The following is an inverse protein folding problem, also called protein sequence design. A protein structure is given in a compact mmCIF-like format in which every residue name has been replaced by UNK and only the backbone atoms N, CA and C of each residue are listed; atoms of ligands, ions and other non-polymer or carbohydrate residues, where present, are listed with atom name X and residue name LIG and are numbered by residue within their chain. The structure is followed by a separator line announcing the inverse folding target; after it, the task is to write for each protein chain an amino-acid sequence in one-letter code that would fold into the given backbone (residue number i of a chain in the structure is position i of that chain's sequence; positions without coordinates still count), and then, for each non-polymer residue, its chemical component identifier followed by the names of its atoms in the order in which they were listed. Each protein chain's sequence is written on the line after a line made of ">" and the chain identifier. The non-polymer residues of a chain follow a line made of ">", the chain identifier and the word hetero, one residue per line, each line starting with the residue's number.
data_IF_246394605337
#
_entry.id   IF_246394605337
#
_cell.length_a   1.000
_cell.length_b   1.000
_cell.length_c   1.000
_cell.angle_alpha   90.00
_cell.angle_beta   90.00
_cell.angle_gamma   90.00
#
_symmetry.space_group_name_H-M   'P 1'
#
loop_
_entity.id
_entity.type
_entity.pdbx_description
1 polymer ?
#
# COMPACT_ATOMS: atom_id res chain seq x y z
N UNK A 1 -12.95 14.25 -10.19
CA UNK A 1 -12.51 12.88 -9.09
C UNK A 1 -11.55 11.86 -10.34
N UNK A 2 -11.28 12.10 -11.51
CA UNK A 2 -10.77 11.34 -12.35
C UNK A 2 -9.20 11.54 -12.49
N UNK A 3 -8.93 12.43 -12.09
CA UNK A 3 -7.26 12.88 -12.15
C UNK A 3 -6.46 12.67 -10.69
N UNK A 4 -6.84 12.46 -9.98
CA UNK A 4 -6.68 13.01 -8.17
C UNK A 4 -6.13 11.38 -7.87
N UNK A 5 -6.30 10.83 -8.56
CA UNK A 5 -5.99 9.29 -8.14
C UNK A 5 -5.03 8.18 -8.68
N UNK A 6 -4.56 8.29 -10.31
CA UNK A 6 -3.82 8.11 -11.08
C UNK A 6 -2.44 9.01 -10.80
N UNK A 7 -2.57 10.03 -10.13
CA UNK A 7 -1.58 11.18 -9.29
C UNK A 7 -1.22 10.49 -7.73
N UNK A 8 -1.73 9.71 -7.02
CA UNK A 8 -1.34 9.57 -5.88
C UNK A 8 -0.73 7.86 -6.03
N UNK A 9 -1.53 7.12 -7.01
CA UNK A 9 -0.63 5.78 -7.37
C UNK A 9 0.66 6.05 -7.95
N UNK A 10 1.00 6.65 -8.75
CA UNK A 10 2.30 6.87 -9.50
C UNK A 10 2.98 7.90 -8.72
N UNK A 11 2.97 8.78 -7.38
CA UNK A 11 4.14 9.37 -6.79
C UNK A 11 4.18 8.31 -5.81
N UNK A 12 3.26 7.24 -5.07
CA UNK A 12 3.33 6.61 -3.97
C UNK A 12 4.63 5.27 -4.84
N UNK A 13 4.75 5.07 -6.00
CA UNK A 13 5.08 4.09 -7.01
C UNK A 13 6.71 4.87 -7.14
N UNK A 14 6.88 6.01 -7.42
CA UNK A 14 8.14 6.66 -7.41
C UNK A 14 8.75 7.14 -6.61
N UNK A 15 8.19 7.28 -5.18
CA UNK A 15 8.72 6.86 -3.40
C UNK A 15 8.92 5.82 -3.39
N UNK A 16 8.17 4.78 -3.16
CA UNK A 16 8.81 3.18 -3.19
C UNK A 16 10.03 2.42 -4.17
N UNK A 17 10.32 3.43 -5.47
CA UNK A 17 11.14 2.81 -6.40
C UNK A 17 12.18 3.48 -6.14
N UNK A 18 12.15 5.19 -5.61
CA UNK A 18 13.38 5.74 -4.99
C UNK A 18 14.39 5.23 -3.91
N UNK A 19 13.35 5.22 -3.00
CA UNK A 19 13.53 4.52 -1.70
C UNK A 19 14.50 2.83 -2.00
N UNK A 20 13.83 2.22 -3.06
CA UNK A 20 14.68 1.13 -3.27
C UNK A 20 15.91 0.94 -3.76
N UNK A 21 15.81 2.03 -4.68
CA UNK A 21 17.46 1.99 -5.55
C UNK A 21 18.11 2.78 -4.69
N UNK A 22 17.68 3.68 -3.87
CA UNK A 22 18.67 4.24 -2.00
C UNK A 22 19.25 3.24 -1.70
N UNK A 23 18.07 2.27 -1.40
CA UNK A 23 18.66 0.90 -0.07
C UNK A 23 19.65 0.51 -0.94
N UNK A 24 19.40 -0.20 -2.32
CA UNK A 24 20.34 -0.91 -3.34
C UNK A 24 21.55 -0.51 -3.38
N UNK A 25 21.87 1.28 -3.74
CA UNK A 25 22.97 1.47 -3.80
C UNK A 25 23.83 1.64 -2.59
N UNK A 26 23.44 1.86 -1.37
CA UNK A 26 23.87 1.63 0.48
C UNK A 26 24.58 0.10 0.43
N UNK A 27 23.72 -0.49 -0.47
CA UNK A 27 24.18 -1.90 0.01
C UNK A 27 23.23 -2.89 0.72
N UNK A 28 22.23 -2.18 1.14
CA UNK A 28 20.96 -2.63 2.02
C UNK A 28 19.96 -3.28 1.57
N UNK A 29 20.80 -4.23 0.53
CA UNK A 29 19.73 -5.25 -0.20
C UNK A 29 18.53 -6.29 0.70
N UNK A 30 17.85 -6.23 1.20
CA UNK A 30 17.62 -6.71 2.34
C UNK A 30 16.29 -5.54 2.71
N UNK A 31 16.68 -4.48 3.19
CA UNK A 31 16.03 -3.57 3.35
C UNK A 31 15.20 -2.69 1.84
N UNK A 32 16.27 -2.89 0.96
CA UNK A 32 15.12 -2.27 -0.44
C UNK A 32 14.25 -3.34 -0.80
N UNK A 33 14.26 -4.79 -0.95
CA UNK A 33 13.44 -5.55 -1.28
C UNK A 33 12.37 -5.26 0.13
N UNK A 34 12.17 -5.46 1.27
CA UNK A 34 11.45 -5.21 1.97
C UNK A 34 9.87 -4.03 1.80
N UNK A 35 11.27 -2.91 1.26
CA UNK A 35 10.43 -1.37 0.96
C UNK A 35 9.40 -1.29 -0.29
N UNK A 36 10.15 -2.09 -1.37
CA UNK A 36 9.09 -2.50 -2.47
C UNK A 36 8.35 -3.01 -2.28
N UNK A 37 8.09 -4.37 -1.46
CA UNK A 37 7.03 -5.41 -1.44
C UNK A 37 5.88 -4.43 -0.41
N UNK A 38 6.86 -3.97 0.34
CA UNK A 38 5.87 -3.18 1.02
C UNK A 38 5.23 -1.68 0.22
N UNK A 39 5.44 -1.34 -0.27
CA UNK A 39 4.95 0.03 -0.50
C UNK A 39 4.11 -0.80 -1.85
N UNK A 40 4.75 -1.98 -2.70
CA UNK A 40 3.60 -2.16 -3.36
C UNK A 40 2.14 -3.02 -3.23
N UNK A 41 2.48 -4.02 -2.27
CA UNK A 41 1.02 -4.44 -1.15
C UNK A 41 0.36 -3.65 -0.43
N UNK A 42 0.75 -2.13 -0.05
CA UNK A 42 0.08 -1.11 0.78
C UNK A 42 -0.90 -0.38 -0.32
N UNK A 43 0.09 0.00 -1.32
CA UNK A 43 -0.68 0.73 -2.79
C UNK A 43 -1.95 -0.05 -3.26
N UNK A 44 -1.84 -1.36 -3.69
CA UNK A 44 -2.53 -2.42 -3.80
C UNK A 44 -3.60 -2.32 -2.63
N UNK A 45 -3.48 -2.32 -1.84
CA UNK A 45 -4.60 -2.26 -0.70
C UNK A 45 -5.10 -0.55 -0.92
N UNK A 46 -5.04 -0.07 -0.81
CA UNK A 46 -5.06 1.28 -1.12
C UNK A 46 -6.36 1.62 -1.94
N UNK A 47 -5.86 0.82 -3.59
CA UNK A 47 -6.85 0.82 -4.76
C UNK A 47 -7.85 0.32 -4.48
N UNK A 48 -7.77 -1.23 -3.61
CA UNK A 48 -9.01 -2.16 -3.71
C UNK A 48 -10.13 -1.24 -2.44
N UNK A 49 -9.66 -0.54 -1.47
CA UNK A 49 -10.22 0.24 -0.48
C UNK A 49 -10.66 1.34 -1.47
N UNK A 50 -10.46 2.26 -2.37
CA UNK A 50 -11.02 3.28 -2.86
C UNK A 50 -11.71 2.77 -3.62
N UNK A 51 -11.56 1.64 -4.76
CA UNK A 51 -12.82 0.45 -5.36
C UNK A 51 -13.92 0.55 -4.41
N UNK A 52 -13.69 -0.02 -3.43
CA UNK A 52 -15.12 -0.60 -2.54
C UNK A 52 -15.34 1.20 -1.77
N UNK A 53 -14.83 1.80 -1.62
CA UNK A 53 -15.42 3.17 -1.30
C UNK A 53 -16.50 4.07 -2.53
N UNK A 54 -15.77 3.30 -3.58
CA UNK A 54 -16.33 4.29 -4.95
C UNK A 54 -17.91 3.09 -4.64
N UNK A 55 -17.42 1.71 -4.83
CA UNK A 55 -18.84 1.33 -5.17
C UNK A 55 -19.90 0.87 -3.97
N UNK A 56 -19.29 1.72 -2.86
CA UNK A 56 -19.91 2.32 -1.71
C UNK A 56 -21.27 3.91 -2.18
N UNK A 57 -20.25 4.29 -2.58
CA UNK A 57 -20.53 5.84 -3.28
C UNK A 57 -21.68 5.54 -4.30
N UNK A 58 -21.85 4.70 -5.40
CA UNK A 58 -22.67 4.34 -6.47
C UNK A 58 -23.82 2.94 -5.86
N UNK A 59 -23.92 3.41 -4.14
CA UNK A 59 -25.16 2.14 -4.20
C UNK A 59 -25.35 1.06 -4.75
N UNK A 60 -23.94 0.37 -5.52
CA UNK A 60 -23.63 -1.09 -6.18
C UNK A 60 -24.02 -2.07 -4.88
N UNK A 61 -23.59 -1.76 -3.93
CA UNK A 61 -23.65 -3.23 -2.62
C UNK A 61 -23.99 -2.62 -1.83
N UNK A 62 -24.76 -3.19 -0.59
CA UNK A 62 -25.14 -3.20 0.41
C UNK A 62 -23.80 -2.86 1.39
N UNK A 63 -23.73 -1.68 2.65
CA UNK A 63 -23.26 -1.38 2.94
C UNK A 63 -22.57 -1.91 4.28
N UNK A 64 -23.58 -3.40 4.37
CA UNK A 64 -23.46 -4.86 5.43
C UNK A 64 -21.81 -5.46 4.31
N UNK A 65 -22.26 -5.24 3.20
CA UNK A 65 -21.20 -6.62 2.08
C UNK A 65 -19.77 -5.89 2.07
N UNK A 66 -20.34 -4.56 1.93
CA UNK A 66 -19.13 -3.92 1.78
C UNK A 66 -17.86 -4.18 2.73
N UNK A 67 -18.19 -4.10 4.09
CA UNK A 67 -17.26 -4.09 5.45
C UNK A 67 -17.24 -5.65 5.47
N UNK A 68 -17.88 -6.33 5.22
CA UNK A 68 -17.46 -7.85 5.01
C UNK A 68 -16.28 -8.03 4.00
N UNK A 69 -16.43 -7.70 3.07
CA UNK A 69 -15.37 -7.16 2.13
C UNK A 69 -14.14 -6.77 2.59
N UNK A 70 -13.80 -5.57 3.63
CA UNK A 70 -12.99 -4.61 3.93
C UNK A 70 -12.41 -5.73 4.88
N UNK A 71 -13.09 -6.43 5.67
CA UNK A 71 -12.51 -7.51 6.48
C UNK A 71 -11.81 -8.13 6.60
N UNK A 72 -12.14 -9.09 5.12
CA UNK A 72 -11.77 -10.20 4.47
C UNK A 72 -10.51 -9.60 4.15
N UNK A 73 -10.56 -8.37 3.13
CA UNK A 73 -9.08 -8.17 2.47
C UNK A 73 -7.98 -7.86 3.40
N UNK A 74 -8.78 -6.85 4.32
CA UNK A 74 -7.58 -6.33 6.00
C UNK A 74 -6.60 -7.88 6.29
N UNK A 75 -7.52 -9.16 6.74
CA UNK A 75 -7.06 -10.04 6.82
C UNK A 75 -6.11 -11.39 6.25
N UNK A 76 -6.55 -11.01 5.05
CA UNK A 76 -5.79 -11.99 3.72
C UNK A 76 -4.51 -10.91 3.79
N UNK A 77 -4.31 -9.59 4.09
CA UNK A 77 -3.28 -8.53 4.00
C UNK A 77 -2.41 -8.37 5.03
N UNK A 78 -2.71 -9.18 6.49
CA UNK A 78 -2.06 -9.88 7.61
C UNK A 78 -1.88 -11.00 7.50
N UNK A 79 -2.17 -11.90 7.13
CA UNK A 79 -1.82 -13.19 6.57
C UNK A 79 -0.67 -13.29 5.66
N UNK A 80 -0.72 -12.43 4.36
CA UNK A 80 0.25 -11.97 3.29
C UNK A 80 1.58 -11.84 4.63
N UNK A 81 1.49 -10.49 4.99
CA UNK A 81 2.45 -9.81 5.87
C UNK A 81 3.48 -10.81 6.82
N UNK A 82 2.04 -11.69 7.28
CA UNK A 82 2.56 -12.82 8.99
C UNK A 82 3.46 -13.27 7.76
N UNK A 83 3.31 -13.91 6.58
CA UNK A 83 4.11 -14.98 5.96
C UNK A 83 4.90 -14.22 5.13
N UNK A 84 5.47 -13.10 4.87
CA UNK A 84 6.35 -12.52 4.21
C UNK A 84 7.07 -12.33 5.29
N UNK A 85 7.01 -11.97 6.66
CA UNK A 85 7.82 -11.65 7.66
C UNK A 85 8.68 -13.37 8.41
N UNK A 86 7.56 -14.08 8.47
CA UNK A 86 8.17 -15.56 9.09
C UNK A 86 9.02 -16.14 8.14
N UNK A 87 8.60 -16.26 7.14
CA UNK A 87 8.64 -17.89 5.81
C UNK A 87 10.52 -16.26 4.76
N UNK A 88 9.52 -15.67 4.45
CA UNK A 88 10.37 -14.58 3.32
C UNK A 88 11.81 -13.91 4.04
N UNK A 89 11.79 -14.15 5.56
CA UNK A 89 12.37 -13.53 6.34
C UNK A 89 12.47 -11.85 5.80
N UNK A 90 11.62 -11.12 5.23
CA UNK A 90 11.35 -9.64 4.77
C UNK A 90 12.24 -9.11 6.35
N UNK A 91 13.06 -8.12 5.78
CA UNK A 91 13.26 -6.86 6.98
C UNK A 91 12.12 -6.16 7.52
N UNK A 92 11.58 -6.14 8.91
CA UNK A 92 10.83 -5.28 9.57
C UNK A 92 10.79 -3.78 9.10
N UNK A 93 11.95 -3.46 9.27
CA UNK A 93 12.01 -1.97 9.06
C UNK A 93 12.02 -1.62 7.57
N UNK A 94 12.66 -2.24 6.72
CA UNK A 94 12.34 -2.09 5.32
C UNK A 94 10.41 -2.47 5.02
N UNK A 95 10.10 -3.14 5.59
CA UNK A 95 8.60 -3.13 5.56
C UNK A 95 7.95 -1.67 6.06
N UNK A 96 8.23 -1.54 7.06
CA UNK A 96 8.04 -0.15 7.68
C UNK A 96 8.08 1.35 7.28
N UNK A 97 9.78 1.07 6.43
CA UNK A 97 9.58 2.27 5.66
C UNK A 97 8.63 2.18 4.37
N UNK A 98 8.87 0.69 3.94
CA UNK A 98 7.77 0.76 2.58
C UNK A 98 6.47 1.82 2.69
N UNK A 99 5.59 1.17 3.91
CA UNK A 99 4.32 1.14 4.23
C UNK A 99 4.18 2.81 4.75
N UNK A 100 5.19 3.32 5.25
CA UNK A 100 5.05 4.95 5.99
C UNK A 100 5.36 6.05 4.94
N UNK A 101 6.03 5.51 3.79
CA UNK A 101 6.30 6.08 2.38
C UNK A 101 4.92 6.30 1.39
N UNK A 102 4.02 5.15 1.70
CA UNK A 102 2.95 5.37 0.81
C UNK A 102 2.35 5.99 1.51
N UNK A 103 1.79 6.07 2.70
CA UNK A 103 0.86 6.82 3.83
C UNK A 103 0.95 8.09 3.58
N UNK A 104 2.17 8.34 3.86
CA UNK A 104 2.82 9.82 3.53
C UNK A 104 2.47 10.40 2.13
N UNK A 105 2.40 10.09 0.81
CA UNK A 105 1.89 10.30 -0.01
C UNK A 105 0.65 10.42 -0.27
N UNK A 106 -0.19 9.44 0.26
CA UNK A 106 -1.94 9.42 0.51
C UNK A 106 -1.56 10.71 0.96
N UNK A 107 -2.00 10.72 2.51
CA UNK A 107 -2.28 12.19 3.16
C UNK A 107 -1.97 13.08 2.76
N UNK A 108 -0.20 13.48 2.33
CA UNK A 108 0.02 14.72 1.72
C UNK A 108 -0.72 14.97 0.55
N UNK A 109 -1.47 13.99 -0.57
CA UNK A 109 -2.30 14.31 -1.91
C UNK A 109 -3.35 15.05 -1.06
N UNK A 110 -4.33 13.93 -0.27
CA UNK A 110 -4.91 14.33 0.15
C UNK A 110 -5.29 15.37 1.09
N UNK A 111 -4.74 15.78 2.19
CA UNK A 111 -5.11 17.20 2.65
C UNK A 111 -4.51 18.17 0.80
N UNK A 112 -4.18 18.27 0.02
CA UNK A 112 -4.24 19.10 -0.70
C UNK A 112 -5.29 19.28 -1.95
N UNK A 113 -6.63 18.58 -1.71
CA UNK A 113 -7.71 19.25 -2.21
C UNK A 113 -8.50 18.43 -3.60
#
# INVERSE_FOLDING_TARGET
>A
MKNLSLGVEKVSLAVTALLFAVNIAIGEKEIAVAIAVAGVLFLLDYVAIKFIVKALAEKRYSLAFSMFILVMKMLALLAIIAVLLIFAKLNIYGLMIGLTSVVIVIIGKGLKG
#
